data_IF_655556829035
#
_entry.id   IF_655556829035
#
_cell.length_a   1.000
_cell.length_b   1.000
_cell.length_c   1.000
_cell.angle_alpha   90.00
_cell.angle_beta   90.00
_cell.angle_gamma   90.00
#
_symmetry.space_group_name_H-M   'P 1'
#
loop_
_entity.id
_entity.type
_entity.pdbx_description
1 polymer ?
#
# COMPACT_ATOMS: atom_id res chain seq x y z
N UNK A 1 -20.51 0.94 45.33
CA UNK A 1 -21.33 1.16 44.50
C UNK A 1 -19.53 1.39 43.23
N UNK A 2 -19.14 0.70 43.38
CA UNK A 2 -17.60 0.51 42.69
C UNK A 2 -17.52 -0.45 41.55
N UNK A 3 -19.00 -1.31 41.21
CA UNK A 3 -19.54 -1.73 39.90
C UNK A 3 -19.66 -1.15 38.32
N UNK A 4 -20.04 0.06 38.90
CA UNK A 4 -20.63 0.99 37.42
C UNK A 4 -19.59 1.44 36.64
N UNK A 5 -18.30 1.87 37.08
CA UNK A 5 -17.24 2.13 36.57
C UNK A 5 -16.76 1.33 35.73
N UNK A 6 -16.25 -0.10 36.59
CA UNK A 6 -15.68 -1.23 35.61
C UNK A 6 -16.58 -1.85 34.73
N UNK A 7 -17.82 -1.71 34.66
CA UNK A 7 -18.57 -1.69 33.43
C UNK A 7 -18.31 -0.87 31.86
N UNK A 8 -18.54 0.03 32.74
CA UNK A 8 -18.20 1.22 31.52
C UNK A 8 -16.98 1.25 30.42
N UNK A 9 -15.71 0.80 31.66
CA UNK A 9 -14.89 0.39 31.18
C UNK A 9 -14.29 -0.57 30.22
N UNK A 10 -15.31 -1.63 30.37
CA UNK A 10 -15.24 -3.25 30.12
C UNK A 10 -15.89 -3.06 28.68
N UNK A 11 -16.75 -2.11 28.46
CA UNK A 11 -17.87 -1.65 27.46
C UNK A 11 -16.70 -0.80 26.15
N UNK A 12 -15.92 -0.14 27.24
CA UNK A 12 -15.22 0.92 26.24
C UNK A 12 -13.97 0.46 25.89
N UNK A 13 -13.69 -0.63 26.11
CA UNK A 13 -12.29 -1.74 25.83
C UNK A 13 -12.56 -2.32 24.68
N UNK A 14 -14.11 -3.00 24.73
CA UNK A 14 -14.54 -3.67 23.74
C UNK A 14 -14.67 -2.98 22.19
N UNK A 15 -15.21 -1.12 22.23
CA UNK A 15 -15.75 -1.06 21.55
C UNK A 15 -14.01 -0.28 20.60
N UNK A 16 -13.20 -0.46 21.65
CA UNK A 16 -11.62 0.05 20.95
C UNK A 16 -11.38 -1.27 20.17
N UNK A 17 -11.41 -2.59 20.85
CA UNK A 17 -10.93 -3.48 20.19
C UNK A 17 -11.77 -3.55 18.78
N UNK A 18 -13.33 -3.55 19.02
CA UNK A 18 -13.80 -3.52 17.32
C UNK A 18 -13.23 -2.61 16.48
N UNK A 19 -13.24 -1.38 17.02
CA UNK A 19 -12.51 -0.60 15.98
C UNK A 19 -11.16 -0.83 15.29
N UNK A 20 -10.04 -1.14 16.46
CA UNK A 20 -9.02 -1.61 16.14
C UNK A 20 -9.01 -3.32 15.04
N UNK A 21 -9.88 -3.60 15.13
CA UNK A 21 -10.33 -4.90 14.24
C UNK A 21 -10.55 -4.09 12.59
N UNK A 22 -11.96 -3.49 12.85
CA UNK A 22 -12.22 -3.04 11.56
C UNK A 22 -10.56 -1.84 10.70
N UNK A 23 -9.46 -1.31 11.66
CA UNK A 23 -8.74 -0.96 10.90
C UNK A 23 -7.72 -2.07 10.29
N UNK A 24 -7.39 -2.76 10.97
CA UNK A 24 -6.78 -4.20 10.77
C UNK A 24 -7.23 -5.00 9.90
N UNK A 25 -8.49 -4.85 9.49
CA UNK A 25 -9.12 -5.55 8.28
C UNK A 25 -8.81 -4.82 6.99
N UNK A 26 -8.78 -3.42 6.69
CA UNK A 26 -8.93 -2.48 5.92
C UNK A 26 -7.15 -2.69 5.77
N UNK A 27 -6.55 -2.94 6.61
CA UNK A 27 -5.33 -3.09 6.05
C UNK A 27 -4.71 -3.93 5.74
N UNK A 28 -5.59 -5.29 5.79
CA UNK A 28 -4.55 -6.41 5.11
C UNK A 28 -5.52 -6.63 3.70
N UNK A 29 -6.67 -5.65 3.47
CA UNK A 29 -7.50 -5.24 2.33
C UNK A 29 -6.47 -4.78 1.16
N UNK A 30 -5.59 -3.42 2.17
CA UNK A 30 -4.90 -2.46 1.06
C UNK A 30 -3.21 -3.47 0.68
N UNK A 31 -3.11 -4.23 2.00
CA UNK A 31 -1.82 -5.21 1.33
C UNK A 31 -2.17 -6.14 -0.11
N UNK A 32 -3.26 -6.54 0.25
CA UNK A 32 -3.64 -7.13 -1.09
C UNK A 32 -3.80 -6.43 -2.43
N UNK A 33 -4.00 -5.39 -2.65
CA UNK A 33 -4.01 -4.07 -3.81
C UNK A 33 -2.09 -3.70 -4.02
N UNK A 34 -1.81 -3.83 -2.70
CA UNK A 34 0.01 -3.41 -3.28
C UNK A 34 0.76 -4.34 -4.21
N UNK A 35 1.84 -4.05 -4.65
CA UNK A 35 2.45 -4.90 -5.25
C UNK A 35 3.07 -5.46 -4.22
N UNK A 36 3.01 -6.79 -3.97
CA UNK A 36 4.00 -7.60 -2.54
C UNK A 36 4.70 -8.84 -3.65
N UNK A 37 6.16 -9.90 -3.13
CA UNK A 37 6.40 -10.90 -3.59
C UNK A 37 5.24 -12.05 -3.15
N UNK A 38 5.32 -12.93 -3.97
CA UNK A 38 5.03 -14.25 -3.70
C UNK A 38 4.77 -14.84 -2.29
N UNK A 39 6.04 -14.72 -1.64
CA UNK A 39 6.21 -15.48 -0.43
C UNK A 39 6.48 -14.16 0.55
N UNK A 40 6.28 -12.95 0.31
CA UNK A 40 6.86 -11.86 1.20
C UNK A 40 6.38 -12.04 2.85
N UNK A 41 6.68 -11.62 3.63
CA UNK A 41 6.14 -11.32 4.97
C UNK A 41 5.36 -10.30 4.77
N UNK A 42 4.09 -10.54 5.76
CA UNK A 42 3.45 -8.83 6.09
C UNK A 42 3.99 -7.53 6.07
N UNK A 43 4.07 -6.86 5.15
CA UNK A 43 4.61 -5.63 5.32
C UNK A 43 4.07 -4.69 6.71
N UNK A 44 4.41 -4.00 7.26
CA UNK A 44 4.78 -2.96 8.53
C UNK A 44 3.32 -2.10 8.29
N UNK A 45 2.55 -1.34 8.93
CA UNK A 45 1.70 -0.93 8.56
C UNK A 45 2.08 0.85 8.06
N UNK A 46 3.37 1.23 8.19
CA UNK A 46 4.16 2.57 7.34
C UNK A 46 4.29 1.93 6.18
N UNK A 47 5.13 0.56 6.11
CA UNK A 47 5.83 0.54 4.16
C UNK A 47 4.56 0.09 3.71
N UNK A 48 3.21 -0.79 4.39
CA UNK A 48 2.18 -0.51 3.00
C UNK A 48 1.68 0.92 3.26
N UNK A 49 1.32 1.88 3.91
CA UNK A 49 0.88 3.18 3.16
C UNK A 49 2.03 3.72 2.67
N UNK A 50 3.16 3.75 2.46
CA UNK A 50 4.20 4.05 1.61
C UNK A 50 4.13 3.39 0.40
N UNK A 51 3.91 2.01 0.08
CA UNK A 51 3.87 1.30 -1.09
C UNK A 51 2.91 1.58 -1.84
N UNK A 52 1.61 2.10 -1.09
CA UNK A 52 0.47 2.36 -1.59
C UNK A 52 0.19 3.65 -1.97
N UNK A 53 0.83 4.66 -2.27
CA UNK A 53 1.12 5.98 -2.21
C UNK A 53 2.08 5.98 -3.23
N UNK A 54 3.18 5.44 -3.14
CA UNK A 54 3.93 4.86 -4.58
C UNK A 54 3.59 4.72 -5.33
N UNK A 55 3.30 3.77 -5.31
CA UNK A 55 1.98 3.14 -6.33
C UNK A 55 0.74 3.53 -7.14
N UNK A 56 0.20 4.35 -6.24
CA UNK A 56 -1.00 5.06 -6.74
C UNK A 56 -0.12 6.50 -7.85
N UNK A 57 1.07 7.09 -7.46
CA UNK A 57 1.24 7.61 -8.19
C UNK A 57 2.17 7.60 -9.35
N UNK A 58 2.90 5.99 -9.76
CA UNK A 58 3.00 5.64 -10.68
C UNK A 58 1.84 4.99 -11.43
N UNK A 59 1.12 4.75 -10.91
CA UNK A 59 -0.51 4.66 -11.48
C UNK A 59 -0.94 5.22 -12.43
N UNK A 60 -1.16 6.77 -11.70
CA UNK A 60 -1.90 7.81 -12.49
C UNK A 60 -0.38 8.08 -13.54
N UNK A 61 0.76 8.20 -13.47
CA UNK A 61 1.84 8.69 -14.54
C UNK A 61 1.44 7.53 -15.95
N UNK A 62 1.62 6.16 -15.60
CA UNK A 62 1.36 5.61 -16.60
C UNK A 62 0.16 5.70 -17.16
N UNK A 63 -1.59 5.75 -16.45
CA UNK A 63 -2.77 6.24 -17.30
C UNK A 63 -2.42 7.77 -17.90
N UNK A 64 -1.25 8.50 -17.57
CA UNK A 64 -1.33 9.86 -18.46
C UNK A 64 -0.62 9.64 -19.37
N UNK A 65 0.30 8.88 -19.39
CA UNK A 65 1.49 8.44 -20.59
C UNK A 65 0.75 7.83 -22.02
N UNK A 66 -0.34 7.44 -21.45
CA UNK A 66 -1.19 6.51 -23.03
C UNK A 66 -0.37 5.57 -23.09
N UNK A 67 0.76 4.67 -22.45
CA UNK A 67 1.38 3.50 -22.90
C UNK A 67 0.80 2.69 -21.87
N UNK A 68 1.03 1.42 -22.71
CA UNK A 68 0.79 0.12 -21.89
C UNK A 68 1.92 0.45 -20.71
N UNK A 69 1.20 -0.39 -19.31
CA UNK A 69 2.15 -0.16 -17.89
C UNK A 69 3.80 -0.52 -18.57
N UNK A 70 3.15 -2.01 -18.58
CA UNK A 70 4.81 -2.77 -19.25
C UNK A 70 5.62 -1.78 -19.67
N UNK A 71 5.30 -1.16 -21.25
CA UNK A 71 6.03 -0.58 -21.70
C UNK A 71 6.50 1.00 -21.09
N UNK A 72 5.54 1.71 -20.61
CA UNK A 72 6.02 2.65 -19.10
C UNK A 72 6.75 1.77 -18.15
N UNK A 73 7.12 0.99 -17.67
CA UNK A 73 8.27 0.65 -16.88
C UNK A 73 9.59 0.53 -17.24
N UNK A 74 9.56 -0.37 -18.72
CA UNK A 74 10.36 -0.97 -19.36
C UNK A 74 11.42 0.70 -19.82
N UNK A 75 10.35 1.41 -20.22
CA UNK A 75 11.15 2.63 -20.83
C UNK A 75 11.64 3.42 -19.59
N UNK A 76 10.83 3.29 -18.67
CA UNK A 76 11.18 4.40 -17.85
C UNK A 76 12.64 3.29 -17.10
N UNK A 77 12.75 2.18 -17.02
CA UNK A 77 13.98 1.55 -16.79
C UNK A 77 14.95 1.72 -17.62
N UNK A 78 14.99 1.85 -18.79
CA UNK A 78 15.62 2.16 -20.01
C UNK A 78 16.40 3.16 -20.08
N UNK A 79 15.63 4.46 -20.22
CA UNK A 79 15.76 6.24 -20.30
C UNK A 79 15.80 6.82 -19.05
N UNK A 80 15.64 6.56 -18.16
CA UNK A 80 15.41 7.60 -16.91
C UNK A 80 14.35 8.69 -17.19
N UNK A 81 13.51 8.47 -17.64
CA UNK A 81 12.74 9.93 -18.54
C UNK A 81 11.67 9.61 -17.07
N UNK A 82 11.71 10.84 -16.31
CA UNK A 82 11.33 11.57 -15.20
C UNK A 82 10.03 12.28 -15.36
N UNK A 83 8.93 11.36 -15.15
CA UNK A 83 7.93 12.37 -15.23
C UNK A 83 8.31 13.34 -13.65
N UNK A 84 7.47 14.47 -13.20
CA UNK A 84 7.10 15.29 -12.00
C UNK A 84 7.14 14.36 -10.91
N UNK A 85 6.51 13.21 -11.36
CA UNK A 85 6.16 12.60 -9.52
C UNK A 85 7.11 11.66 -9.81
N UNK A 86 7.85 11.31 -10.39
CA UNK A 86 8.93 9.99 -10.47
C UNK A 86 9.25 10.00 -9.48
N UNK A 87 9.80 10.44 -8.38
CA UNK A 87 10.81 10.91 -7.22
C UNK A 87 9.68 10.10 -5.83
N UNK A 88 8.28 10.36 -6.21
CA UNK A 88 7.34 9.67 -5.33
C UNK A 88 7.38 8.27 -5.22
N UNK A 89 7.31 7.55 -6.57
CA UNK A 89 7.32 6.10 -6.69
C UNK A 89 8.69 6.10 -6.98
N UNK A 90 9.58 5.93 -7.74
CA UNK A 90 11.24 5.52 -8.11
C UNK A 90 12.04 5.15 -6.75
N UNK A 91 11.40 4.14 -6.14
CA UNK A 91 12.07 3.91 -4.68
C UNK A 91 12.92 2.48 -5.65
N UNK A 92 13.64 1.62 -4.42
CA UNK A 92 14.09 1.01 -5.10
C UNK A 92 13.57 -0.65 -4.91
N UNK A 93 12.56 -0.28 -3.70
CA UNK A 93 11.70 -0.98 -3.25
C UNK A 93 10.67 -1.25 -3.86
N UNK A 94 10.07 0.04 -4.59
CA UNK A 94 8.66 -0.09 -5.81
C UNK A 94 8.92 -0.83 -6.65
N UNK A 95 10.40 -0.23 -7.80
CA UNK A 95 11.40 -0.58 -8.48
C UNK A 95 11.24 -2.59 -8.88
N UNK A 96 11.76 -2.77 -7.33
CA UNK A 96 12.11 -4.16 -7.49
C UNK A 96 11.30 -5.37 -7.53
N UNK A 97 10.00 -4.41 -7.03
CA UNK A 97 8.84 -5.14 -7.09
C UNK A 97 8.08 -5.32 -8.39
N UNK A 98 7.91 -4.21 -9.31
CA UNK A 98 7.35 -4.04 -10.22
C UNK A 98 7.55 -5.31 -11.27
N UNK A 99 8.87 -5.83 -11.27
CA UNK A 99 9.28 -7.08 -11.72
C UNK A 99 8.52 -8.59 -11.96
N UNK A 100 7.59 -8.39 -10.37
CA UNK A 100 7.11 -9.72 -10.17
C UNK A 100 5.47 -9.22 -10.50
N UNK A 101 4.80 -8.01 -11.07
CA UNK A 101 3.65 -8.00 -11.09
C UNK A 101 3.43 -8.83 -12.66
N UNK A 102 2.16 -9.48 -12.46
CA UNK A 102 1.45 -10.28 -13.81
C UNK A 102 0.87 -8.93 -14.02
N UNK A 103 0.89 -8.06 -15.39
CA UNK A 103 0.77 -7.06 -16.65
C UNK A 103 -0.24 -7.91 -17.09
N UNK A 104 -0.23 -9.24 -17.57
CA UNK A 104 -1.45 -10.17 -18.15
C UNK A 104 -2.61 -9.78 -17.65
#
# INVERSE_FOLDING_TARGET
MEGQCKVHRQAANVRERRRMLSINSAFEELRSRVPTFPYEKRLSKIDTLRLAIAYIALLSDILSSGMDPKSYVDEFVRTGLKSPQSNIWNTSDLTARLSWIKWD
#
